data_IF_105107354074
#
_entry.id   IF_105107354074
#
_cell.length_a   1.000
_cell.length_b   1.000
_cell.length_c   1.000
_cell.angle_alpha   90.00
_cell.angle_beta   90.00
_cell.angle_gamma   90.00
#
_symmetry.space_group_name_H-M   'P 1'
#
loop_
_entity.id
_entity.type
_entity.pdbx_description
1 polymer ?
#
# COMPACT_ATOMS: atom_id res chain seq x y z
N UNK A 1 16.66 -9.52 -45.14
CA UNK A 1 17.30 -9.15 -44.55
C UNK A 1 17.06 -7.80 -44.15
N UNK A 2 16.58 -6.41 -43.79
CA UNK A 2 16.26 -7.45 -41.73
C UNK A 2 14.83 -6.03 -41.90
N UNK A 3 13.75 -6.21 -40.78
CA UNK A 3 12.51 -5.70 -40.99
C UNK A 3 12.55 -5.67 -39.22
N UNK A 4 13.38 -5.67 -38.47
CA UNK A 4 12.99 -5.39 -37.26
C UNK A 4 13.31 -3.86 -36.68
N UNK A 5 11.93 -3.72 -37.63
CA UNK A 5 11.40 -2.16 -37.23
C UNK A 5 11.02 -2.05 -35.61
N UNK A 6 12.05 -2.14 -34.58
CA UNK A 6 11.27 -1.43 -33.35
C UNK A 6 9.92 -1.88 -33.09
N UNK A 7 10.35 -3.13 -31.94
CA UNK A 7 9.21 -2.93 -30.89
C UNK A 7 9.41 -1.82 -30.09
N UNK A 8 8.51 -0.77 -30.09
CA UNK A 8 8.72 0.77 -29.58
C UNK A 8 8.60 0.49 -28.37
N UNK A 9 8.99 1.23 -27.10
CA UNK A 9 9.26 1.16 -26.09
C UNK A 9 7.78 2.27 -25.36
N UNK A 10 6.55 2.44 -26.15
CA UNK A 10 5.27 2.75 -25.94
C UNK A 10 4.86 1.46 -25.82
N UNK A 11 4.81 0.27 -25.76
CA UNK A 11 3.78 -0.54 -25.92
C UNK A 11 4.70 -1.43 -24.44
N UNK A 12 6.03 -0.94 -24.19
CA UNK A 12 6.39 -1.45 -23.09
C UNK A 12 5.59 -0.40 -21.57
N UNK A 13 5.82 0.49 -22.17
CA UNK A 13 5.35 1.59 -21.21
C UNK A 13 3.47 1.17 -20.65
N UNK A 14 2.87 1.16 -22.05
CA UNK A 14 1.32 0.34 -21.89
C UNK A 14 1.20 -0.34 -20.91
N UNK A 15 2.12 -1.45 -21.54
CA UNK A 15 2.11 -3.20 -20.51
C UNK A 15 2.23 -3.09 -19.59
N UNK A 16 3.04 -1.97 -18.51
CA UNK A 16 3.55 -1.28 -17.30
C UNK A 16 1.91 -1.11 -16.69
N UNK A 17 1.76 -0.12 -17.42
CA UNK A 17 0.73 1.22 -17.07
C UNK A 17 -0.26 -0.18 -16.69
N UNK A 18 -0.76 -0.57 -17.82
CA UNK A 18 -2.08 -2.01 -17.18
C UNK A 18 -1.80 -2.66 -16.06
N UNK A 19 -0.38 -3.44 -16.40
CA UNK A 19 0.02 -4.29 -14.94
C UNK A 19 -0.49 -3.36 -13.73
N UNK A 20 0.08 -2.35 -13.19
CA UNK A 20 0.05 -1.52 -12.51
C UNK A 20 -1.57 -1.16 -11.69
N UNK A 21 -2.20 -0.90 -12.60
CA UNK A 21 -3.81 -0.92 -12.49
C UNK A 21 -4.35 -1.88 -12.41
N UNK A 22 -4.01 -3.33 -12.58
CA UNK A 22 -4.33 -4.37 -12.04
C UNK A 22 -3.85 -4.92 -10.78
N UNK A 23 -2.59 -4.13 -10.27
CA UNK A 23 -1.75 -4.38 -8.88
C UNK A 23 -2.74 -3.61 -8.21
N UNK A 24 -2.70 -2.32 -8.01
CA UNK A 24 -3.54 -1.35 -7.28
C UNK A 24 -5.42 -2.13 -7.20
N UNK A 25 -6.18 -2.44 -8.15
CA UNK A 25 -7.01 -2.76 -8.02
C UNK A 25 -7.25 -4.25 -7.01
N UNK A 26 -5.81 -5.36 -6.88
CA UNK A 26 -5.85 -5.98 -6.04
C UNK A 26 -5.38 -6.26 -4.48
N UNK A 27 -4.79 -5.23 -4.46
CA UNK A 27 -4.40 -4.25 -3.41
C UNK A 27 -5.60 -3.39 -2.99
N UNK A 28 -6.62 -2.95 -3.51
CA UNK A 28 -7.92 -2.25 -3.00
C UNK A 28 -8.67 -3.39 -2.53
N UNK A 29 -8.92 -4.64 -3.22
CA UNK A 29 -9.67 -5.64 -2.77
C UNK A 29 -9.15 -6.14 -1.50
N UNK A 30 -7.87 -6.31 -1.66
CA UNK A 30 -7.68 -7.15 -0.38
C UNK A 30 -7.41 -6.38 0.95
N UNK A 31 -7.14 -4.94 1.11
CA UNK A 31 -7.70 -4.27 1.86
C UNK A 31 -9.00 -4.43 2.56
N UNK A 32 -9.99 -4.05 1.48
CA UNK A 32 -11.47 -3.92 1.85
C UNK A 32 -11.43 -5.54 2.70
N UNK A 33 -11.09 -6.54 1.88
CA UNK A 33 -10.92 -7.83 2.87
C UNK A 33 -10.59 -7.11 4.54
N UNK A 34 -9.36 -7.62 4.63
CA UNK A 34 -8.38 -7.67 5.67
C UNK A 34 -9.36 -6.61 6.47
N UNK A 35 -9.73 -5.11 6.16
CA UNK A 35 -10.18 -4.16 6.89
C UNK A 35 -11.60 -4.65 7.79
N UNK A 36 -12.81 -5.00 6.84
CA UNK A 36 -13.46 -6.02 7.41
C UNK A 36 -13.50 -6.78 7.80
N UNK A 37 -12.63 -7.66 7.78
CA UNK A 37 -12.32 -8.96 8.81
C UNK A 37 -11.88 -8.45 10.55
N UNK A 38 -11.06 -7.66 10.26
CA UNK A 38 -10.53 -6.74 11.50
C UNK A 38 -11.72 -6.34 12.10
N UNK A 39 -12.42 -5.53 11.32
CA UNK A 39 -13.91 -4.55 12.50
C UNK A 39 -14.75 -5.68 12.43
N UNK A 40 -14.55 -7.29 11.86
CA UNK A 40 -15.79 -8.23 12.60
C UNK A 40 -15.67 -8.38 14.22
N UNK A 41 -13.70 -8.83 14.37
CA UNK A 41 -13.33 -8.94 15.08
C UNK A 41 -13.55 -7.69 16.30
N UNK A 42 -12.52 -8.06 17.51
CA UNK A 42 -13.13 -6.91 18.85
C UNK A 42 -11.92 -5.93 18.50
N UNK A 43 -11.21 -5.72 17.12
CA UNK A 43 -10.55 -4.63 16.68
C UNK A 43 -11.44 -3.90 16.12
N UNK A 44 -11.28 -2.50 16.45
CA UNK A 44 -12.05 -1.33 16.51
C UNK A 44 -11.25 -0.28 15.39
N UNK A 45 -10.96 0.07 14.12
CA UNK A 45 -10.32 1.64 14.50
C UNK A 45 -11.07 2.59 14.37
N UNK A 46 -10.76 3.78 14.46
CA UNK A 46 -11.35 4.76 14.78
C UNK A 46 -10.30 5.45 13.16
N UNK A 47 -11.99 6.32 13.31
CA UNK A 47 -11.89 7.41 11.46
C UNK A 47 -9.73 7.80 11.39
N UNK A 48 -8.89 7.71 12.20
CA UNK A 48 -7.62 8.49 12.30
C UNK A 48 -6.84 7.38 12.04
N UNK A 49 -6.76 6.43 12.49
CA UNK A 49 -6.63 4.79 11.65
C UNK A 49 -6.64 4.32 11.01
N UNK A 50 -7.63 4.43 10.21
CA UNK A 50 -8.39 4.47 8.88
C UNK A 50 -7.91 4.79 8.27
N UNK A 51 -7.91 6.39 8.52
CA UNK A 51 -7.10 7.39 7.35
C UNK A 51 -5.63 6.96 6.82
N UNK A 52 -4.79 6.61 7.80
CA UNK A 52 -3.32 6.33 8.43
C UNK A 52 -3.23 4.45 7.04
N UNK A 53 -3.93 3.66 8.15
CA UNK A 53 -4.53 2.58 6.96
C UNK A 53 -4.31 2.73 5.34
N UNK A 54 -5.29 3.91 5.01
CA UNK A 54 -5.48 3.72 3.16
C UNK A 54 -4.18 4.29 3.01
N UNK A 55 -3.66 5.46 4.15
CA UNK A 55 -2.68 5.90 3.28
C UNK A 55 -1.48 5.24 2.60
N UNK A 56 -1.15 4.19 4.09
CA UNK A 56 -0.24 3.07 3.51
C UNK A 56 -0.73 2.09 2.66
N UNK A 57 -1.61 1.57 2.36
CA UNK A 57 -2.56 1.01 1.42
C UNK A 57 -1.84 1.74 0.06
N UNK A 58 -2.17 3.12 -0.15
CA UNK A 58 -1.65 3.78 -0.97
C UNK A 58 -0.15 3.15 -1.62
N UNK A 59 0.89 3.45 -0.59
CA UNK A 59 1.89 3.52 -0.90
C UNK A 59 2.37 1.54 -0.90
N UNK A 60 1.71 0.71 -0.47
CA UNK A 60 1.77 -0.61 -1.26
C UNK A 60 1.65 -0.94 -2.35
N UNK A 61 0.13 0.05 -3.04
CA UNK A 61 -0.40 -0.37 -4.33
C UNK A 61 0.78 0.42 -5.63
N UNK A 62 1.56 1.49 -4.79
CA UNK A 62 2.42 1.82 -5.63
C UNK A 62 3.97 1.08 -5.46
N UNK A 63 4.19 1.10 -4.46
CA UNK A 63 5.41 0.70 -4.12
C UNK A 63 5.46 -1.23 -3.78
N UNK A 64 4.24 -1.89 -3.81
CA UNK A 64 4.57 -3.20 -3.49
C UNK A 64 4.92 -3.64 -2.66
N UNK A 65 5.29 -2.57 -0.80
CA UNK A 65 5.52 -3.18 -0.08
C UNK A 65 5.74 -1.44 0.54
N UNK A 66 5.91 -1.16 2.15
CA UNK A 66 5.80 -0.36 3.05
C UNK A 66 7.63 -0.73 4.27
N UNK A 67 8.10 -0.47 4.80
CA UNK A 67 9.07 -0.51 5.76
C UNK A 67 8.43 0.71 6.32
N UNK A 68 9.51 0.56 7.68
CA UNK A 68 9.14 1.82 8.85
C UNK A 68 9.80 2.89 8.73
N UNK A 69 11.31 2.88 7.26
CA UNK A 69 11.76 4.10 7.43
C UNK A 69 10.73 4.59 6.31
N UNK A 70 9.91 4.12 5.68
CA UNK A 70 9.01 4.91 4.40
C UNK A 70 8.15 5.94 5.07
N UNK A 71 8.10 5.55 6.29
CA UNK A 71 7.09 6.62 7.64
C UNK A 71 8.13 8.35 8.03
N UNK A 72 9.05 7.92 7.13
CA UNK A 72 9.58 9.52 7.43
C UNK A 72 9.84 10.20 6.19
N UNK A 73 9.13 9.84 5.10
CA UNK A 73 9.03 10.54 3.75
C UNK A 73 7.55 10.86 3.83
N UNK A 74 7.30 11.70 2.84
CA UNK A 74 6.05 12.14 2.19
C UNK A 74 5.15 10.65 1.41
N UNK A 75 4.01 10.39 1.79
CA UNK A 75 3.16 11.90 2.51
C UNK A 75 3.09 11.27 4.12
N UNK A 76 3.77 10.81 4.54
CA UNK A 76 3.58 10.21 6.16
C UNK A 76 4.18 10.96 7.33
N UNK A 77 5.05 12.14 6.25
CA UNK A 77 6.21 13.07 7.06
C UNK A 77 5.07 14.51 7.59
N UNK A 78 4.10 14.76 6.74
CA UNK A 78 3.35 15.54 6.55
C UNK A 78 2.28 15.52 7.65
N UNK A 79 1.89 14.00 7.91
CA UNK A 79 1.00 13.96 9.06
C UNK A 79 1.82 12.76 10.28
N UNK A 80 3.17 13.70 10.64
CA UNK A 80 3.51 13.17 11.72
C UNK A 80 4.45 12.17 11.58
N UNK A 81 4.52 11.58 10.87
CA UNK A 81 5.37 10.07 10.36
C UNK A 81 5.49 9.01 11.04
N UNK A 82 7.00 8.64 11.45
CA UNK A 82 6.76 7.73 12.66
C UNK A 82 6.18 8.07 14.20
N UNK A 83 5.72 9.16 14.50
CA UNK A 83 5.38 9.61 15.76
C UNK A 83 4.15 9.29 15.68
N UNK A 84 3.35 9.32 14.55
CA UNK A 84 2.19 8.85 14.69
C UNK A 84 1.68 8.02 14.23
N UNK A 85 2.22 6.91 13.20
CA UNK A 85 2.05 5.53 13.03
C UNK A 85 1.98 4.98 14.67
N UNK A 86 3.34 5.27 15.76
CA UNK A 86 2.86 4.89 16.84
C UNK A 86 1.78 5.02 18.03
N UNK A 87 1.74 6.88 17.98
CA UNK A 87 0.48 7.36 18.71
C UNK A 87 -0.71 6.32 18.41
N UNK A 88 -1.50 6.34 16.89
CA UNK A 88 -2.49 5.55 16.80
C UNK A 88 -2.36 3.78 17.09
N UNK A 89 -1.25 3.26 16.64
CA UNK A 89 -0.74 1.47 16.97
C UNK A 89 0.02 1.12 18.12
N UNK A 90 0.18 1.87 18.54
CA UNK A 90 1.66 1.45 19.96
C UNK A 90 2.53 0.91 19.79
N UNK A 91 2.70 -0.12 20.35
CA UNK A 91 3.81 -0.93 20.18
C UNK A 91 3.61 -2.33 19.54
N UNK A 92 2.12 -1.75 19.06
CA UNK A 92 1.23 -2.68 17.53
C UNK A 92 1.98 -2.36 16.26
N UNK A 93 2.68 -1.15 15.83
CA UNK A 93 3.22 -0.04 14.69
C UNK A 93 3.85 -1.02 13.42
N UNK A 94 4.69 -1.58 14.39
CA UNK A 94 5.56 -2.76 13.49
C UNK A 94 4.84 -4.31 13.14
N UNK A 95 3.79 -4.82 13.86
CA UNK A 95 3.04 -5.80 13.55
C UNK A 95 1.92 -5.41 12.59
N UNK A 96 1.35 -3.93 12.84
CA UNK A 96 0.23 -3.75 11.55
C UNK A 96 0.86 -3.39 10.11
N UNK A 97 2.60 -3.04 10.02
CA UNK A 97 3.37 -2.97 9.16
C UNK A 97 3.66 -4.53 8.13
N UNK A 98 3.70 -5.63 9.21
CA UNK A 98 4.09 -7.08 8.29
C UNK A 98 2.89 -7.33 7.85
N UNK A 99 1.56 -6.40 8.72
CA UNK A 99 0.60 -7.34 8.59
C UNK A 99 -0.18 -7.03 7.23
N UNK A 100 0.14 -5.34 7.29
CA UNK A 100 -0.52 -5.06 5.70
C UNK A 100 0.38 -5.46 4.55
N UNK A 101 1.81 -5.76 4.79
CA UNK A 101 2.41 -5.78 3.42
C UNK A 101 2.23 -7.86 3.34
N UNK A 102 1.74 -8.42 4.11
CA UNK A 102 1.64 -9.81 3.78
C UNK A 102 -0.45 -9.77 3.47
N UNK A 103 -0.77 -9.01 3.89
CA UNK A 103 -2.37 -9.05 3.34
C UNK A 103 -2.70 -8.60 1.95
N UNK A 104 -2.13 -7.78 1.62
CA UNK A 104 -2.33 -6.59 0.52
C UNK A 104 -1.58 -6.90 -0.99
N UNK A 105 -0.21 -7.46 -0.53
CA UNK A 105 -0.02 -7.64 -1.42
C UNK A 105 0.64 -8.83 -2.70
N UNK A 106 -0.18 -9.95 -1.92
CA UNK A 106 -1.00 -11.55 -2.32
C UNK A 106 -1.91 -11.44 -3.61
#
# INVERSE_FOLDING_TARGET
MDGSINQFPEQAARDNIDKLTAYDKTVDRNFQKWVFEKQAGALKFNEEQMNWLRMMKEHIATSFHIEVENLDYTPFDAHGGRGMMFALFGNGMNAMISEMNEALAV
#
